data_IF_924153314738
#
_entry.id   IF_924153314738
#
_cell.length_a   1.000
_cell.length_b   1.000
_cell.length_c   1.000
_cell.angle_alpha   90.00
_cell.angle_beta   90.00
_cell.angle_gamma   90.00
#
_symmetry.space_group_name_H-M   'P 1'
#
loop_
_entity.id
_entity.type
_entity.pdbx_description
1 polymer ?
#
# COMPACT_ATOMS: atom_id res chain seq x y z
N UNK A 1 2.18 -2.14 2.68
CA UNK A 1 0.88 -2.63 2.89
C UNK A 1 1.26 -4.05 2.64
N UNK A 2 1.74 -4.72 4.07
CA UNK A 2 1.53 -6.26 4.12
C UNK A 2 -0.10 -6.52 4.53
N UNK A 3 -0.72 -7.89 3.55
CA UNK A 3 -1.88 -8.31 4.61
C UNK A 3 -1.92 -9.51 5.33
N UNK A 4 -1.08 -10.52 5.26
CA UNK A 4 -0.64 -11.84 5.64
C UNK A 4 1.04 -11.66 6.05
N UNK A 5 1.50 -12.91 6.64
CA UNK A 5 2.53 -13.46 6.89
C UNK A 5 3.19 -13.85 5.53
N UNK A 6 2.69 -14.04 4.81
CA UNK A 6 3.72 -14.75 3.09
C UNK A 6 4.00 -13.37 2.64
N UNK A 7 3.50 -12.14 2.54
CA UNK A 7 3.64 -10.94 2.02
C UNK A 7 5.24 -10.22 3.15
N UNK A 8 5.85 -11.23 4.33
CA UNK A 8 6.26 -10.30 4.72
C UNK A 8 8.13 -11.13 4.51
N UNK A 9 7.60 -12.32 3.14
CA UNK A 9 8.83 -12.52 2.83
C UNK A 9 9.25 -12.01 1.39
N UNK A 10 8.24 -10.72 0.98
CA UNK A 10 8.82 -9.99 0.23
C UNK A 10 9.18 -8.60 0.41
N UNK A 11 9.50 -8.96 1.50
CA UNK A 11 9.93 -7.29 2.66
C UNK A 11 11.67 -7.52 2.65
N UNK A 12 12.06 -6.27 1.95
CA UNK A 12 13.59 -5.72 2.13
C UNK A 12 13.84 -5.46 3.16
N UNK A 13 13.57 -6.33 4.26
CA UNK A 13 13.59 -6.20 5.90
C UNK A 13 14.81 -7.35 6.43
N UNK A 14 15.55 -6.82 7.23
CA UNK A 14 16.23 -8.47 7.75
C UNK A 14 15.20 -9.67 8.65
N UNK A 15 15.25 -10.98 8.75
CA UNK A 15 14.08 -11.34 9.24
C UNK A 15 13.70 -11.31 10.41
N UNK A 16 14.80 -10.75 11.61
CA UNK A 16 14.14 -10.31 13.07
C UNK A 16 13.67 -9.35 13.00
N UNK A 17 13.66 -8.46 11.92
CA UNK A 17 13.08 -7.17 12.19
C UNK A 17 11.27 -7.18 11.48
N UNK A 18 11.05 -8.54 10.69
CA UNK A 18 9.87 -8.01 9.79
C UNK A 18 8.60 -8.50 11.01
N UNK A 19 7.88 -7.57 10.44
CA UNK A 19 6.47 -7.30 11.54
C UNK A 19 5.71 -7.16 10.60
N UNK A 20 4.24 -7.98 10.84
CA UNK A 20 2.93 -7.41 10.07
C UNK A 20 2.28 -6.07 10.01
N UNK A 21 2.62 -5.68 11.31
CA UNK A 21 2.04 -4.11 11.39
C UNK A 21 0.90 -4.23 11.30
N UNK A 22 0.09 -2.78 11.21
CA UNK A 22 -1.19 -2.51 11.37
C UNK A 22 -2.02 -2.95 9.46
N UNK A 23 -0.87 -2.83 8.72
CA UNK A 23 -1.95 -2.50 7.09
C UNK A 23 -3.32 -4.08 7.07
N UNK A 24 -2.57 -5.00 7.70
CA UNK A 24 -3.60 -6.48 7.58
C UNK A 24 -5.31 -6.07 8.24
N UNK A 25 -5.13 -5.35 9.42
CA UNK A 25 -6.47 -5.00 9.70
C UNK A 25 -7.38 -4.23 8.76
N UNK A 26 -6.72 -3.46 8.04
CA UNK A 26 -7.27 -2.53 7.00
C UNK A 26 -7.68 -3.62 6.05
N UNK A 27 -6.83 -4.57 5.43
CA UNK A 27 -6.87 -5.43 4.58
C UNK A 27 -8.34 -6.14 4.24
N UNK A 28 -8.13 -6.54 5.50
CA UNK A 28 -9.49 -7.25 6.45
C UNK A 28 -10.99 -6.96 6.64
N UNK A 29 -10.54 -5.68 6.79
CA UNK A 29 -11.73 -4.75 7.07
C UNK A 29 -12.43 -4.23 8.36
N UNK A 30 -11.48 -5.22 9.22
CA UNK A 30 -11.11 -5.05 10.60
C UNK A 30 -11.15 -3.15 10.96
N UNK A 31 -10.48 -3.06 10.54
CA UNK A 31 -10.77 -1.14 10.50
C UNK A 31 -10.63 -0.66 8.96
N UNK A 32 -11.25 0.70 9.08
CA UNK A 32 -11.17 1.52 7.83
C UNK A 32 -10.80 2.44 7.86
N UNK A 33 -9.50 3.39 6.93
CA UNK A 33 -9.10 4.82 7.32
C UNK A 33 -10.32 5.79 7.18
N UNK A 34 -10.02 6.64 8.22
CA UNK A 34 -11.13 7.84 8.29
C UNK A 34 -10.94 8.53 7.32
N UNK A 35 -9.74 9.20 6.52
CA UNK A 35 -10.30 9.47 5.27
C UNK A 35 -9.09 9.04 4.30
N UNK A 36 -10.17 9.07 2.77
CA UNK A 36 -8.81 8.95 1.65
C UNK A 36 -7.66 9.07 1.64
N UNK A 37 -6.60 7.91 1.71
CA UNK A 37 -5.30 8.23 1.94
C UNK A 37 -4.80 7.62 0.40
N UNK A 38 -4.00 8.54 -0.09
CA UNK A 38 -3.37 8.09 -1.27
C UNK A 38 -1.38 8.09 -0.64
N UNK A 39 -1.19 6.74 -1.44
CA UNK A 39 0.38 6.78 -0.98
C UNK A 39 0.95 5.50 -2.60
N UNK A 40 2.48 6.39 -2.21
CA UNK A 40 3.35 5.55 -2.89
C UNK A 40 4.02 4.70 -2.77
N UNK A 41 4.83 3.91 -3.13
CA UNK A 41 5.92 2.70 -2.40
C UNK A 41 7.11 3.04 -2.15
N UNK A 42 7.73 2.65 -1.00
CA UNK A 42 9.10 2.59 -0.57
C UNK A 42 9.76 1.72 -0.59
N UNK A 43 11.05 1.54 0.19
CA UNK A 43 11.96 0.39 0.64
C UNK A 43 11.49 -1.03 1.32
N UNK A 44 10.52 -0.53 2.23
CA UNK A 44 9.65 -1.28 3.17
C UNK A 44 8.25 -1.72 2.90
N UNK A 45 8.34 -2.30 1.64
CA UNK A 45 6.47 -2.57 1.27
C UNK A 45 6.65 -4.09 0.53
N UNK A 46 5.23 -4.59 0.73
CA UNK A 46 5.32 -5.85 0.43
C UNK A 46 4.85 -5.77 -0.85
N UNK A 47 6.57 -6.23 -1.47
CA UNK A 47 6.29 -5.59 -3.16
C UNK A 47 5.24 -6.54 -3.84
N UNK A 48 5.10 -7.74 -3.41
CA UNK A 48 4.27 -8.72 -3.88
C UNK A 48 2.70 -8.04 -4.14
N UNK A 49 2.26 -7.61 -3.15
CA UNK A 49 1.37 -7.15 -3.29
C UNK A 49 1.01 -6.04 -4.14
N UNK A 50 2.23 -5.05 -4.03
CA UNK A 50 1.90 -3.61 -4.55
C UNK A 50 2.03 -4.00 -6.45
N UNK A 51 3.22 -4.85 -6.48
CA UNK A 51 3.01 -5.78 -7.96
C UNK A 51 1.28 -5.98 -8.57
N UNK A 52 0.12 -6.35 -8.12
CA UNK A 52 -0.57 -6.78 -8.10
C UNK A 52 -1.59 -5.30 -8.54
N UNK A 53 -1.13 -4.53 -7.86
CA UNK A 53 -1.56 -3.15 -7.90
C UNK A 53 -0.73 -2.56 -9.11
N UNK A 54 -0.07 -2.95 -9.96
CA UNK A 54 0.96 -2.09 -10.57
C UNK A 54 0.45 -0.76 -10.89
N UNK A 55 -0.23 -0.76 -11.82
CA UNK A 55 -1.60 0.68 -12.39
C UNK A 55 -1.74 1.49 -11.75
N UNK A 56 -1.79 1.17 -10.17
CA UNK A 56 -2.62 1.73 -9.12
C UNK A 56 -4.10 1.25 -8.84
N UNK A 57 -4.49 1.36 -7.67
CA UNK A 57 -6.04 0.76 -7.14
C UNK A 57 -5.73 0.94 -5.67
N UNK A 58 -7.10 0.27 -5.45
CA UNK A 58 -7.52 0.32 -3.70
C UNK A 58 -6.91 -0.92 -3.50
N UNK A 59 -6.10 -0.34 -2.47
CA UNK A 59 -5.29 -1.09 -1.60
C UNK A 59 -6.37 -2.07 -0.35
N UNK A 60 -7.06 -0.99 0.27
CA UNK A 60 -8.33 -1.09 1.41
C UNK A 60 -9.50 -0.17 1.23
N UNK A 61 -10.31 -0.11 1.27
CA UNK A 61 -11.33 0.72 1.93
C UNK A 61 -10.43 2.39 1.95
N UNK A 62 -11.09 3.42 1.56
CA UNK A 62 -9.76 4.73 1.51
C UNK A 62 -8.73 4.69 1.31
N UNK A 63 -8.16 3.31 1.22
CA UNK A 63 -6.28 3.50 0.81
C UNK A 63 -6.26 3.45 -0.62
N UNK A 64 -5.59 3.85 -1.26
CA UNK A 64 -5.34 3.95 -2.36
C UNK A 64 -3.67 3.78 -2.59
N UNK A 65 -3.38 3.33 -3.08
CA UNK A 65 -1.75 2.85 -4.31
C UNK A 65 -1.95 3.39 -5.28
N UNK A 66 -1.14 4.49 -5.58
CA UNK A 66 -0.68 5.61 -6.58
C UNK A 66 -0.25 4.74 -8.16
N UNK A 67 0.05 3.24 -7.50
CA UNK A 67 0.95 2.15 -8.84
C UNK A 67 2.54 2.89 -8.75
N UNK A 68 3.31 1.89 -9.64
CA UNK A 68 4.51 2.83 -9.63
C UNK A 68 5.22 3.99 -10.17
N UNK A 69 4.48 4.35 -10.95
CA UNK A 69 4.38 5.86 -11.35
C UNK A 69 2.91 5.76 -11.67
N UNK A 70 2.22 7.32 -11.33
CA UNK A 70 0.96 7.86 -11.52
C UNK A 70 0.25 9.18 -11.21
N UNK A 71 -0.55 9.39 -11.88
CA UNK A 71 -1.12 10.72 -11.45
C UNK A 71 -2.98 10.03 -11.42
N UNK A 72 -3.64 10.97 -10.32
CA UNK A 72 -4.53 11.27 -10.10
C UNK A 72 -4.70 12.88 -9.80
N UNK A 73 -6.48 12.95 -9.99
CA UNK A 73 -6.80 13.90 -9.73
C UNK A 73 -7.77 13.92 -8.59
N UNK A 74 -7.45 14.69 -6.92
CA UNK A 74 -7.92 15.04 -6.02
C UNK A 74 -8.54 16.07 -5.99
N UNK A 75 -10.20 16.31 -6.06
CA UNK A 75 -10.78 17.95 -6.41
C UNK A 75 -10.49 18.47 -7.17
N UNK A 76 -9.94 19.35 -7.33
CA UNK A 76 -9.23 20.40 -8.22
C UNK A 76 -7.95 20.39 -8.29
N UNK A 77 -6.90 19.35 -7.61
CA UNK A 77 -5.37 19.22 -7.65
C UNK A 77 -5.08 18.06 -8.14
N UNK A 78 -4.03 18.22 -8.83
CA UNK A 78 -3.55 16.46 -9.71
C UNK A 78 -2.24 16.62 -8.90
N UNK A 79 -2.22 15.01 -8.48
CA UNK A 79 -1.19 14.73 -7.66
C UNK A 79 -0.16 13.46 -7.87
N UNK A 80 1.17 13.97 -8.70
CA UNK A 80 1.88 12.90 -8.81
C UNK A 80 2.66 11.98 -8.23
N UNK A 81 3.11 10.68 -8.25
CA UNK A 81 3.91 10.37 -7.62
C UNK A 81 5.03 9.21 -8.27
N UNK A 82 6.09 8.35 -7.95
CA UNK A 82 7.09 7.72 -8.21
C UNK A 82 7.46 6.83 -7.32
N UNK A 83 7.42 5.30 -7.37
CA UNK A 83 7.01 4.32 -6.67
C UNK A 83 8.95 4.02 -6.23
#
# INVERSE_FOLDING_TARGET
>A
AVRNRNDLDSLSVPPKFRAMNSFWKYYSGQNIAPFPTVFIGGNHEASNHLWELFYGGWAAPNIYFLGFAGVVKFGNIRIAGLS
#
